data_IF_329519337941
#
_entry.id   IF_329519337941
#
_cell.length_a   1.000
_cell.length_b   1.000
_cell.length_c   1.000
_cell.angle_alpha   90.00
_cell.angle_beta   90.00
_cell.angle_gamma   90.00
#
_symmetry.space_group_name_H-M   'P 1'
#
loop_
_entity.id
_entity.type
_entity.pdbx_description
1 polymer ?
#
# COMPACT_ATOMS: atom_id res chain seq x y z
N UNK A 1 -39.83 -3.93 -24.11
CA UNK A 1 -39.51 -4.84 -23.40
C UNK A 1 -37.61 -4.66 -24.11
N UNK A 2 -37.52 -4.01 -25.17
CA UNK A 2 -35.54 -3.49 -25.08
C UNK A 2 -34.93 -2.83 -24.15
N UNK A 3 -35.44 -2.09 -24.03
CA UNK A 3 -34.95 -0.84 -23.40
C UNK A 3 -34.64 -1.40 -21.39
N UNK A 4 -35.19 -2.52 -20.79
CA UNK A 4 -34.89 -3.15 -19.70
C UNK A 4 -34.09 -3.89 -19.64
N UNK A 5 -33.51 -4.44 -20.57
CA UNK A 5 -31.99 -5.44 -21.43
C UNK A 5 -31.03 -4.52 -20.97
N UNK A 6 -31.10 -3.17 -21.68
CA UNK A 6 -29.70 -2.66 -21.68
C UNK A 6 -29.52 -2.00 -20.75
N UNK A 7 -30.29 -1.92 -19.72
CA UNK A 7 -30.10 -1.63 -18.00
C UNK A 7 -29.52 -2.66 -17.40
N UNK A 8 -30.32 -4.01 -17.82
CA UNK A 8 -29.57 -5.34 -17.07
C UNK A 8 -27.66 -5.36 -17.68
N UNK A 9 -27.20 -5.20 -18.97
CA UNK A 9 -26.22 -5.35 -19.00
C UNK A 9 -25.45 -4.18 -19.03
N UNK A 10 -25.96 -2.83 -18.93
CA UNK A 10 -25.29 -1.92 -18.15
C UNK A 10 -25.22 -2.05 -16.79
N UNK A 11 -25.88 -2.49 -16.22
CA UNK A 11 -25.58 -2.85 -14.33
C UNK A 11 -24.60 -3.76 -14.23
N UNK A 12 -24.51 -5.21 -15.11
CA UNK A 12 -23.35 -5.99 -15.21
C UNK A 12 -22.38 -5.29 -15.63
N UNK A 13 -21.57 -4.79 -16.17
CA UNK A 13 -20.86 -4.11 -17.06
C UNK A 13 -20.43 -3.34 -15.47
N UNK A 14 -20.74 -2.84 -15.10
CA UNK A 14 -21.08 -1.89 -13.64
C UNK A 14 -20.24 -2.48 -12.89
N UNK A 15 -20.74 -4.19 -12.39
CA UNK A 15 -20.25 -5.43 -11.46
C UNK A 15 -18.54 -5.81 -11.93
N UNK A 16 -18.19 -5.76 -13.46
CA UNK A 16 -16.75 -5.89 -14.05
C UNK A 16 -15.81 -5.00 -13.57
N UNK A 17 -16.00 -3.72 -13.54
CA UNK A 17 -15.35 -2.39 -12.97
C UNK A 17 -14.70 -2.74 -11.75
N UNK A 18 -14.85 -3.13 -10.60
CA UNK A 18 -14.35 -3.55 -9.52
C UNK A 18 -12.96 -3.35 -9.91
N UNK A 19 -11.81 -2.41 -10.17
CA UNK A 19 -10.49 -1.62 -10.58
C UNK A 19 -9.65 -2.50 -8.87
N UNK A 20 -8.67 -2.82 -8.99
CA UNK A 20 -7.81 -2.80 -8.09
C UNK A 20 -7.51 -2.24 -7.00
N UNK A 21 -7.93 -2.45 -6.17
CA UNK A 21 -8.01 -1.99 -4.98
C UNK A 21 -7.16 -2.10 -3.63
N UNK A 22 -6.78 -0.71 -2.87
CA UNK A 22 -5.78 -1.21 -1.60
C UNK A 22 -6.31 -0.66 -0.65
N UNK A 23 -6.87 -1.71 0.05
CA UNK A 23 -7.32 -1.70 1.42
C UNK A 23 -6.43 -1.72 2.74
N UNK A 24 -6.15 -0.57 3.41
CA UNK A 24 -5.57 -0.43 4.70
C UNK A 24 -5.97 -0.12 5.76
N UNK A 25 -5.46 -0.85 6.92
CA UNK A 25 -6.12 -0.57 7.82
C UNK A 25 -4.72 -0.66 9.00
N UNK A 26 -5.21 0.84 10.03
CA UNK A 26 -3.65 1.55 10.73
C UNK A 26 -4.45 1.65 12.20
N UNK A 27 -4.26 0.71 12.91
CA UNK A 27 -4.21 0.56 14.64
C UNK A 27 -3.51 1.76 15.18
N UNK A 28 -3.84 2.99 15.92
CA UNK A 28 -3.02 3.54 16.61
C UNK A 28 -2.94 3.31 18.46
N UNK A 29 -2.02 3.03 18.70
CA UNK A 29 -1.79 3.02 20.27
C UNK A 29 -1.58 3.75 21.09
N UNK A 30 -2.25 4.73 22.22
CA UNK A 30 -1.82 5.44 23.62
C UNK A 30 0.19 5.13 23.91
N UNK A 31 0.45 3.96 23.71
CA UNK A 31 2.16 3.82 23.66
C UNK A 31 2.94 4.43 22.35
N UNK A 32 2.26 4.78 20.90
CA UNK A 32 3.02 5.40 20.28
C UNK A 32 3.33 3.79 19.12
N UNK A 33 2.72 2.71 19.59
CA UNK A 33 2.84 1.73 18.45
C UNK A 33 1.61 1.91 17.78
N UNK A 34 1.92 1.46 16.48
CA UNK A 34 0.61 0.90 15.73
C UNK A 34 0.99 -0.48 15.06
N UNK A 35 -0.47 -0.85 14.78
CA UNK A 35 -0.65 -2.32 13.90
C UNK A 35 -0.80 -1.81 12.63
N UNK A 36 -0.97 -2.47 11.32
CA UNK A 36 -1.24 -2.48 10.03
C UNK A 36 -1.33 -3.75 9.27
N UNK A 37 -2.44 -3.65 8.67
CA UNK A 37 -3.06 -4.86 7.76
C UNK A 37 -3.39 -3.83 6.20
N UNK A 38 -2.48 -4.24 5.77
CA UNK A 38 -2.84 -3.97 3.88
C UNK A 38 -3.59 -4.83 2.97
N UNK A 39 -4.50 -4.82 2.25
CA UNK A 39 -4.60 -5.81 1.20
C UNK A 39 -4.66 -5.46 0.37
N UNK A 40 -4.13 -5.51 -0.87
CA UNK A 40 -3.99 -5.61 -2.32
C UNK A 40 -4.29 -6.23 -3.04
N UNK A 41 -5.62 -5.54 -3.58
CA UNK A 41 -6.57 -6.93 -4.48
C UNK A 41 -6.33 -6.04 -5.87
N UNK A 42 -5.79 -6.89 -6.50
CA UNK A 42 -5.35 -7.44 -8.29
C UNK A 42 -6.55 -8.47 -8.68
N UNK A 43 -6.99 -7.37 -9.92
CA UNK A 43 -7.84 -7.67 -10.91
C UNK A 43 -7.48 -9.24 -11.83
N UNK A 44 -8.02 -9.92 -12.43
CA UNK A 44 -7.07 -10.43 -13.61
C UNK A 44 -6.66 -9.91 -14.74
N UNK A 45 -7.40 -8.64 -14.97
CA UNK A 45 -6.84 -8.21 -16.14
C UNK A 45 -5.38 -7.47 -16.04
N UNK A 46 -5.58 -6.68 -14.57
CA UNK A 46 -4.01 -6.16 -13.81
C UNK A 46 -2.63 -7.33 -14.02
N UNK A 47 -3.22 -8.85 -13.46
CA UNK A 47 -2.35 -9.55 -13.80
C UNK A 47 -2.03 -9.91 -15.11
N UNK A 48 -2.83 -10.16 -15.61
CA UNK A 48 -2.49 -10.25 -17.25
C UNK A 48 -2.13 -9.35 -17.80
N UNK A 49 -2.30 -8.11 -18.14
CA UNK A 49 -1.27 -7.22 -18.11
C UNK A 49 0.09 -6.86 -17.72
N UNK A 50 0.47 -7.33 -16.32
CA UNK A 50 1.62 -7.25 -15.67
C UNK A 50 2.42 -8.08 -16.39
N UNK A 51 1.85 -9.52 -17.32
CA UNK A 51 2.43 -10.38 -17.81
C UNK A 51 2.74 -10.58 -18.89
N UNK A 52 1.92 -9.68 -19.60
CA UNK A 52 2.29 -8.93 -21.09
C UNK A 52 3.03 -7.86 -21.16
N UNK A 53 3.31 -6.89 -20.29
CA UNK A 53 4.26 -5.99 -20.08
C UNK A 53 5.96 -6.66 -19.90
N UNK A 54 6.07 -7.76 -19.82
CA UNK A 54 7.54 -7.82 -19.53
C UNK A 54 7.89 -8.70 -18.26
N UNK A 55 6.84 -9.13 -17.58
CA UNK A 55 6.84 -9.57 -16.34
C UNK A 55 7.03 -10.88 -16.93
N UNK A 56 8.28 -11.47 -17.05
CA UNK A 56 8.78 -12.82 -16.86
C UNK A 56 7.74 -13.99 -16.57
N UNK A 57 6.90 -14.52 -17.35
CA UNK A 57 6.15 -15.98 -16.59
C UNK A 57 6.26 -16.13 -15.95
N UNK A 58 7.69 -16.93 -15.39
CA UNK A 58 8.18 -17.23 -14.37
C UNK A 58 8.00 -16.56 -13.00
N UNK A 59 8.15 -15.30 -12.96
CA UNK A 59 8.09 -14.45 -11.85
C UNK A 59 6.78 -14.52 -11.50
N UNK A 60 5.74 -14.63 -12.25
CA UNK A 60 4.13 -14.59 -11.64
C UNK A 60 4.38 -15.99 -10.99
N UNK A 61 4.74 -17.12 -11.36
CA UNK A 61 4.14 -18.15 -11.15
C UNK A 61 5.20 -18.68 -10.14
N UNK A 62 6.13 -17.68 -9.56
CA UNK A 62 6.63 -17.39 -8.09
C UNK A 62 5.67 -16.92 -6.89
N UNK A 63 4.58 -16.38 -7.26
CA UNK A 63 3.47 -15.89 -6.24
C UNK A 63 2.73 -17.01 -6.15
N UNK A 64 2.53 -18.44 -6.71
CA UNK A 64 1.74 -19.00 -5.93
C UNK A 64 2.67 -20.12 -5.41
N UNK A 65 3.85 -19.74 -5.12
CA UNK A 65 4.90 -20.34 -4.03
C UNK A 65 5.10 -19.63 -3.04
N UNK A 66 4.39 -18.61 -2.70
CA UNK A 66 4.28 -17.87 -1.43
C UNK A 66 3.04 -18.10 -0.53
N UNK A 67 3.17 -17.97 0.49
CA UNK A 67 2.28 -18.78 1.74
C UNK A 67 0.70 -18.28 1.17
N UNK A 68 -0.10 -18.78 1.73
CA UNK A 68 -1.46 -18.87 1.54
C UNK A 68 -1.68 -18.19 3.05
N UNK A 69 -1.11 -18.67 4.04
CA UNK A 69 -1.72 -18.34 5.38
C UNK A 69 -0.80 -17.22 5.86
N UNK A 70 -0.88 -16.44 6.58
CA UNK A 70 0.19 -15.50 7.94
C UNK A 70 1.36 -16.01 8.00
N UNK A 71 2.61 -15.54 7.13
CA UNK A 71 3.52 -15.92 7.38
C UNK A 71 4.94 -14.60 7.64
N UNK A 72 5.65 -14.79 8.49
CA UNK A 72 6.40 -13.70 8.89
C UNK A 72 7.55 -13.40 7.51
N UNK A 73 8.00 -12.36 7.26
CA UNK A 73 8.80 -12.17 6.22
C UNK A 73 10.26 -12.93 6.32
N UNK A 74 10.31 -12.91 7.48
CA UNK A 74 11.66 -13.55 8.27
C UNK A 74 11.51 -15.47 7.48
N UNK A 75 10.38 -15.89 7.67
CA UNK A 75 10.26 -17.50 7.32
C UNK A 75 10.52 -17.46 5.65
N UNK A 76 9.18 -16.54 5.27
CA UNK A 76 9.42 -16.70 3.47
C UNK A 76 10.87 -16.41 3.10
N UNK A 77 11.54 -15.52 3.70
CA UNK A 77 12.91 -15.26 3.39
C UNK A 77 13.79 -16.56 3.82
N UNK A 78 13.73 -17.44 4.71
CA UNK A 78 14.59 -18.35 5.34
C UNK A 78 14.31 -19.68 4.06
N UNK A 79 13.30 -19.30 3.29
CA UNK A 79 14.00 -20.52 1.71
C UNK A 79 14.47 -20.49 0.99
N UNK A 80 15.73 -18.99 1.19
CA UNK A 80 16.59 -18.85 0.05
C UNK A 80 17.02 -17.93 -0.39
N UNK A 81 16.45 -17.11 -0.31
CA UNK A 81 15.96 -15.79 -1.41
C UNK A 81 16.99 -14.20 -1.17
N UNK A 82 16.74 -14.11 0.59
CA UNK A 82 17.58 -13.19 0.75
C UNK A 82 18.27 -13.15 2.07
N UNK A 83 19.66 -12.08 1.78
CA UNK A 83 20.58 -12.45 3.30
C UNK A 83 19.85 -11.23 4.64
N UNK A 84 19.74 -11.84 5.61
CA UNK A 84 19.33 -11.03 6.73
C UNK A 84 20.58 -9.84 7.35
N UNK A 85 20.37 -8.75 7.33
CA UNK A 85 20.97 -8.21 8.55
C UNK A 85 20.24 -8.79 10.32
N UNK A 86 21.21 -8.87 11.14
CA UNK A 86 20.59 -9.31 12.39
C UNK A 86 19.87 -8.41 13.04
N UNK A 87 20.04 -7.10 12.98
CA UNK A 87 19.39 -5.81 13.63
C UNK A 87 17.87 -6.04 12.32
N UNK A 88 17.98 -6.33 11.36
CA UNK A 88 16.74 -6.12 10.89
C UNK A 88 15.63 -7.66 11.01
N UNK A 89 16.34 -8.80 11.80
CA UNK A 89 15.69 -9.97 12.08
C UNK A 89 14.52 -9.78 13.25
N UNK A 90 14.72 -9.18 13.82
CA UNK A 90 13.37 -8.87 14.76
C UNK A 90 11.79 -7.80 14.38
N UNK A 91 12.21 -7.11 13.71
CA UNK A 91 11.20 -6.54 13.26
C UNK A 91 10.96 -7.35 12.13
N UNK A 92 11.38 -8.11 11.13
CA UNK A 92 10.96 -9.39 10.09
C UNK A 92 9.85 -10.06 10.41
N UNK A 93 10.38 -10.61 11.82
CA UNK A 93 9.31 -11.40 12.37
C UNK A 93 8.54 -10.73 12.91
N UNK A 94 7.95 -9.90 13.12
CA UNK A 94 6.76 -9.15 13.40
C UNK A 94 6.28 -8.49 11.82
N UNK A 95 6.95 -8.46 10.76
CA UNK A 95 5.98 -8.44 9.02
C UNK A 95 5.64 -9.62 8.87
N UNK A 96 3.76 -9.96 8.54
CA UNK A 96 3.56 -10.86 8.17
C UNK A 96 3.37 -10.55 6.43
N UNK A 97 3.06 -12.21 5.74
CA UNK A 97 2.12 -11.56 4.33
C UNK A 97 1.60 -13.26 4.34
N UNK A 98 0.90 -13.04 3.20
CA UNK A 98 0.01 -13.42 2.49
C UNK A 98 -0.32 -13.56 1.08
N UNK A 99 -0.54 -14.74 0.25
CA UNK A 99 -1.28 -14.10 -1.15
C UNK A 99 -3.02 -14.38 -1.04
N UNK A 100 -3.66 -13.64 -1.38
CA UNK A 100 -4.93 -13.96 -1.23
C UNK A 100 -5.19 -14.57 -2.22
N UNK A 101 -6.07 -16.02 -2.74
CA UNK A 101 -6.81 -16.84 -3.68
C UNK A 101 -8.37 -16.60 -4.02
N UNK A 102 -8.68 -16.83 -4.83
CA UNK A 102 -10.15 -17.21 -5.05
C UNK A 102 -10.73 -18.58 -5.98
N UNK A 103 -10.86 -19.12 -5.76
CA UNK A 103 -11.12 -20.53 -6.26
C UNK A 103 -9.93 -20.75 -6.92
N UNK A 104 -8.82 -21.07 -6.24
CA UNK A 104 -6.98 -21.23 -6.65
C UNK A 104 -6.28 -20.36 -7.74
N UNK A 105 -7.31 -19.11 -7.70
CA UNK A 105 -7.00 -17.94 -8.16
C UNK A 105 -6.03 -17.21 -7.48
N UNK A 106 -4.80 -16.71 -7.71
CA UNK A 106 -4.53 -15.19 -6.83
C UNK A 106 -5.30 -14.02 -7.25
N UNK A 107 -5.94 -13.56 -6.25
CA UNK A 107 -6.57 -12.64 -6.12
C UNK A 107 -5.75 -11.06 -5.63
N UNK A 108 -4.66 -11.24 -4.62
CA UNK A 108 -4.35 -10.45 -3.99
C UNK A 108 -3.01 -10.54 -3.37
N UNK A 109 -2.11 -9.46 -2.41
CA UNK A 109 -1.08 -9.70 -1.41
C UNK A 109 -2.11 -9.11 -0.54
N UNK A 110 -2.01 -9.90 0.82
CA UNK A 110 -1.93 -8.78 2.24
C UNK A 110 -0.70 -8.89 3.02
N UNK A 111 -0.34 -7.81 3.35
CA UNK A 111 0.83 -7.42 4.60
C UNK A 111 0.12 -6.87 5.75
N UNK A 112 0.70 -7.55 6.72
CA UNK A 112 0.62 -6.68 8.20
C UNK A 112 1.54 -7.14 8.74
N UNK A 113 1.53 -5.75 10.11
CA UNK A 113 2.32 -5.85 10.81
C UNK A 113 1.79 -5.84 12.22
N UNK A 114 1.89 -6.31 13.61
CA UNK A 114 1.45 -6.25 14.88
C UNK A 114 2.51 -5.20 15.63
N UNK A 115 1.43 -4.28 16.23
CA UNK A 115 2.34 -3.42 17.35
C UNK A 115 3.45 -3.03 17.12
N UNK A 116 3.90 -2.29 16.05
CA UNK A 116 5.33 -2.22 16.27
C UNK A 116 5.56 -0.53 16.35
N UNK A 117 6.23 -0.24 17.07
CA UNK A 117 6.93 1.28 17.67
C UNK A 117 7.24 1.99 16.56
N UNK A 118 7.61 3.43 16.69
CA UNK A 118 8.14 3.85 15.55
C UNK A 118 9.42 3.43 14.91
N UNK A 119 10.21 3.44 16.06
CA UNK A 119 11.53 3.52 16.01
C UNK A 119 11.80 1.53 15.30
N UNK A 120 11.14 0.72 15.14
CA UNK A 120 11.42 -0.22 14.76
C UNK A 120 10.67 -0.18 13.32
N UNK A 121 9.45 0.50 13.18
CA UNK A 121 8.92 0.80 11.76
C UNK A 121 10.33 1.62 10.72
N UNK A 122 11.01 2.70 11.35
CA UNK A 122 12.17 3.22 10.79
C UNK A 122 13.54 2.31 10.51
N UNK A 123 13.19 1.35 11.46
CA UNK A 123 14.33 0.04 11.22
C UNK A 123 14.28 -0.52 10.26
N UNK A 124 12.71 -0.82 9.77
CA UNK A 124 12.15 -1.88 8.31
C UNK A 124 12.27 -0.85 7.78
N UNK A 125 11.87 0.66 7.27
CA UNK A 125 11.96 1.00 6.21
C UNK A 125 13.98 1.50 6.05
N UNK A 126 14.54 1.26 6.93
CA UNK A 126 15.84 1.24 6.75
C UNK A 126 16.72 -0.09 6.48
N UNK A 127 16.47 -1.12 7.07
CA UNK A 127 16.61 -1.96 6.52
C UNK A 127 16.75 -2.57 4.68
N UNK A 128 16.60 -1.57 4.11
CA UNK A 128 16.27 -1.90 2.73
C UNK A 128 16.16 -0.22 2.17
N UNK A 129 17.27 -0.23 1.37
CA UNK A 129 17.97 1.17 0.46
C UNK A 129 16.93 1.69 -0.12
N UNK A 130 15.97 1.08 -0.75
CA UNK A 130 14.61 1.28 -1.42
C UNK A 130 13.42 1.99 0.01
N UNK A 131 13.05 1.45 0.49
CA UNK A 131 12.23 1.70 1.39
C UNK A 131 13.07 2.89 2.16
N UNK A 132 14.07 2.98 2.56
CA UNK A 132 14.73 4.47 3.04
C UNK A 132 14.05 5.21 2.42
N UNK A 133 13.94 5.38 0.73
CA UNK A 133 13.48 6.66 0.03
C UNK A 133 12.06 6.80 0.48
N UNK A 134 11.23 6.08 0.81
CA UNK A 134 9.49 6.05 1.00
C UNK A 134 9.42 7.09 2.32
N UNK A 135 8.90 7.99 2.17
CA UNK A 135 9.06 9.08 3.02
C UNK A 135 7.72 9.42 3.83
N UNK A 136 7.34 8.16 4.27
CA UNK A 136 5.75 7.46 5.36
C UNK A 136 5.54 8.38 6.35
N UNK A 137 7.40 8.66 7.22
CA UNK A 137 7.47 9.79 8.40
C UNK A 137 6.99 11.10 7.92
N UNK A 138 6.88 11.20 6.90
CA UNK A 138 6.54 12.87 5.83
C UNK A 138 5.04 12.92 5.75
N UNK A 139 4.67 11.78 5.55
CA UNK A 139 3.12 11.61 5.61
C UNK A 139 1.97 11.46 6.88
N UNK A 140 2.58 10.99 7.57
CA UNK A 140 1.70 10.71 8.64
C UNK A 140 2.57 10.50 10.47
N UNK A 141 2.60 11.23 11.35
CA UNK A 141 3.40 11.38 12.45
C UNK A 141 2.18 10.80 13.73
N UNK A 142 2.63 10.30 14.71
CA UNK A 142 1.72 9.42 15.22
C UNK A 142 2.80 9.28 16.62
N UNK A 143 2.37 10.33 18.30
CA UNK A 143 3.30 10.39 19.25
C UNK A 143 2.02 9.55 20.48
N UNK A 144 1.33 9.18 20.13
CA UNK A 144 0.61 8.23 21.29
C UNK A 144 -0.54 9.02 21.56
N UNK A 145 -1.15 10.25 21.57
CA UNK A 145 -1.68 10.93 21.82
C UNK A 145 -2.67 11.68 20.45
N UNK A 146 -1.50 12.32 19.45
CA UNK A 146 -2.27 13.24 18.46
C UNK A 146 -2.10 12.28 16.78
N UNK A 147 -2.35 12.59 15.79
CA UNK A 147 -2.19 12.01 14.31
C UNK A 147 -1.76 13.32 13.67
N UNK A 148 -0.85 13.56 13.42
CA UNK A 148 -0.51 14.72 12.06
C UNK A 148 -0.68 14.11 10.95
N UNK A 149 -1.52 14.23 10.37
CA UNK A 149 -1.73 14.37 8.36
C UNK A 149 -1.12 15.09 7.60
N UNK A 150 -0.08 15.48 6.37
CA UNK A 150 0.19 15.83 5.66
C UNK A 150 -0.02 15.75 4.51
N UNK A 151 -1.19 16.21 4.57
CA UNK A 151 -2.22 16.09 3.29
C UNK A 151 -1.96 17.13 2.07
N UNK A 152 -0.89 17.80 2.49
CA UNK A 152 0.00 18.60 1.05
C UNK A 152 0.73 18.04 0.10
N UNK A 153 0.84 16.17 0.76
CA UNK A 153 1.55 15.19 0.27
C UNK A 153 0.47 14.11 -0.89
N UNK A 154 -0.66 14.66 -0.49
CA UNK A 154 -1.59 13.83 -1.44
C UNK A 154 -1.87 14.28 -2.70
N UNK A 155 -0.95 14.82 -3.27
CA UNK A 155 -1.08 15.38 -5.24
C UNK A 155 -0.26 14.11 -5.48
N UNK A 156 -0.55 14.28 -7.04
CA UNK A 156 0.29 13.35 -8.02
C UNK A 156 1.43 13.33 -8.22
N UNK A 157 2.23 14.45 -8.29
CA UNK A 157 3.63 14.62 -8.75
C UNK A 157 4.27 14.38 -6.99
N UNK A 158 4.04 14.64 -5.85
CA UNK A 158 4.35 13.78 -4.76
C UNK A 158 4.40 12.24 -5.12
N UNK A 159 3.07 11.62 -4.78
CA UNK A 159 2.81 10.25 -5.13
C UNK A 159 3.60 9.71 -6.08
N UNK A 160 3.58 10.17 -7.37
CA UNK A 160 4.39 9.97 -8.94
C UNK A 160 5.61 10.00 -8.19
N UNK A 161 6.30 11.01 -8.05
CA UNK A 161 8.18 11.18 -7.91
C UNK A 161 8.44 10.34 -6.59
N UNK A 162 7.66 9.85 -5.66
CA UNK A 162 7.76 8.90 -5.20
C UNK A 162 7.99 7.24 -5.68
N UNK A 163 7.26 7.38 -6.58
CA UNK A 163 7.09 5.80 -7.71
C UNK A 163 7.83 5.93 -8.63
N UNK A 164 8.60 7.01 -9.25
CA UNK A 164 8.97 7.15 -10.05
C UNK A 164 10.44 7.71 -10.26
N UNK A 165 11.51 7.67 -9.07
CA UNK A 165 12.42 7.77 -8.96
C UNK A 165 13.32 6.56 -9.72
N UNK A 166 13.41 7.08 -10.59
CA UNK A 166 14.16 5.97 -11.91
C UNK A 166 15.87 6.79 -11.71
N UNK A 167 16.60 6.08 -10.86
CA UNK A 167 17.70 6.31 -10.68
C UNK A 167 18.20 5.54 -12.20
N UNK A 168 19.21 6.30 -13.32
CA UNK A 168 19.97 5.73 -13.51
C UNK A 168 20.37 4.88 -14.74
N UNK A 169 20.07 4.21 -15.13
CA UNK A 169 20.36 2.60 -15.71
C UNK A 169 21.79 2.74 -15.95
N UNK A 170 22.27 1.66 -14.65
CA UNK A 170 23.81 0.96 -14.83
C UNK A 170 23.02 -0.46 -14.74
N UNK A 171 22.80 -0.82 -15.79
CA UNK A 171 22.57 -2.35 -16.37
C UNK A 171 24.04 -3.19 -15.65
N UNK A 172 24.09 -3.35 -14.19
CA UNK A 172 25.07 -4.37 -13.78
C UNK A 172 24.23 -5.40 -13.86
N UNK A 173 24.54 -6.59 -14.31
CA UNK A 173 24.20 -7.61 -14.29
C UNK A 173 23.85 -8.47 -12.48
N UNK A 174 22.75 -8.79 -12.13
CA UNK A 174 22.83 -9.38 -10.56
C UNK A 174 23.99 -10.32 -10.65
N UNK A 175 24.81 -9.85 -9.32
CA UNK A 175 26.02 -10.87 -8.67
C UNK A 175 25.90 -11.61 -7.87
N UNK A 176 24.78 -10.95 -7.30
CA UNK A 176 24.09 -11.69 -5.74
C UNK A 176 22.82 -12.01 -5.60
N UNK A 177 21.96 -12.78 -4.59
CA UNK A 177 20.83 -12.75 -4.06
C UNK A 177 19.94 -11.09 -3.87
N UNK A 178 20.62 -10.68 -3.55
CA UNK A 178 20.22 -9.36 -2.99
C UNK A 178 19.91 -8.61 -4.14
N UNK A 179 20.54 -8.24 -4.87
CA UNK A 179 20.64 -7.51 -6.43
C UNK A 179 19.64 -8.58 -6.92
N UNK A 180 19.01 -9.64 -7.35
CA UNK A 180 17.87 -10.30 -8.17
C UNK A 180 16.46 -9.29 -7.10
N UNK A 181 16.66 -8.91 -5.91
CA UNK A 181 15.23 -8.51 -4.98
C UNK A 181 15.24 -7.12 -5.33
N UNK A 182 16.52 -6.72 -5.59
CA UNK A 182 16.61 -5.31 -5.95
C UNK A 182 15.96 -4.76 -7.46
N UNK A 183 16.10 -5.87 -8.30
CA UNK A 183 15.47 -5.58 -9.59
C UNK A 183 14.53 -6.08 -9.47
N UNK A 184 14.18 -6.86 -8.62
CA UNK A 184 12.56 -7.37 -8.42
C UNK A 184 11.54 -6.02 -7.86
N UNK A 185 11.94 -5.69 -7.07
CA UNK A 185 11.00 -4.12 -6.06
C UNK A 185 11.33 -3.39 -7.10
N UNK A 186 12.38 -3.17 -7.89
CA UNK A 186 12.10 -1.90 -9.10
C UNK A 186 11.42 -2.10 -9.99
N UNK A 187 10.97 -3.67 -10.59
CA UNK A 187 9.65 -3.65 -11.17
C UNK A 187 8.57 -3.60 -10.60
N UNK A 188 8.54 -3.78 -9.50
CA UNK A 188 7.28 -3.67 -9.01
C UNK A 188 6.72 -2.17 -8.65
N UNK A 189 7.88 -1.00 -8.16
CA UNK A 189 7.52 0.03 -7.85
C UNK A 189 7.80 0.83 -8.95
N UNK A 190 8.29 0.76 -10.24
CA UNK A 190 7.92 1.17 -11.86
C UNK A 190 6.84 0.67 -12.80
N UNK A 191 6.54 -0.64 -12.47
CA UNK A 191 4.76 -1.01 -12.50
C UNK A 191 3.78 -1.01 -12.09
N UNK A 192 4.06 0.28 -10.62
CA UNK A 192 2.97 0.85 -9.37
C UNK A 192 2.69 2.05 -10.18
N UNK A 193 3.76 2.63 -10.65
CA UNK A 193 3.31 4.32 -11.10
C UNK A 193 3.04 4.10 -12.92
N UNK A 194 3.11 3.22 -13.45
CA UNK A 194 2.44 2.83 -14.52
C UNK A 194 1.13 2.27 -14.19
N UNK A 195 1.14 1.55 -13.75
CA UNK A 195 -0.32 1.03 -13.40
C UNK A 195 -1.15 2.39 -12.63
N UNK A 196 -0.54 2.96 -11.84
CA UNK A 196 -1.44 4.32 -11.66
C UNK A 196 -1.91 5.31 -11.99
N UNK A 197 -1.26 5.27 -13.43
CA UNK A 197 -1.44 6.27 -14.83
C UNK A 197 -2.74 5.41 -15.60
N UNK A 198 -2.35 3.97 -15.64
CA UNK A 198 -3.32 3.43 -16.58
C UNK A 198 -4.80 2.93 -15.75
N UNK A 199 -4.81 2.55 -14.18
CA UNK A 199 -5.84 2.13 -13.66
C UNK A 199 -6.14 3.14 -12.77
N UNK A 200 -7.56 2.93 -12.85
CA UNK A 200 -7.75 3.85 -11.56
C UNK A 200 -8.68 2.85 -10.40
N UNK A 201 -7.13 3.14 -9.90
CA UNK A 201 -6.69 2.87 -8.32
C UNK A 201 -7.79 3.49 -6.86
N UNK A 202 -8.05 2.33 -6.36
CA UNK A 202 -8.97 3.54 -4.90
C UNK A 202 -7.82 2.76 -3.69
N UNK A 203 -7.63 4.02 -3.27
CA UNK A 203 -6.50 3.66 -2.00
C UNK A 203 -7.69 4.28 -1.20
N UNK A 204 -8.03 3.19 0.33
CA UNK A 204 -8.61 3.60 1.36
C UNK A 204 -7.58 2.85 2.26
N UNK A 205 -7.57 3.96 3.44
CA UNK A 205 -6.65 3.65 4.65
C UNK A 205 -7.84 4.15 5.99
N UNK A 206 -7.95 3.50 6.36
CA UNK A 206 -8.94 3.14 7.84
C UNK A 206 -7.70 3.80 9.29
N UNK A 207 -7.96 4.50 9.68
CA UNK A 207 -6.96 5.10 11.01
C UNK A 207 -8.22 4.96 12.00
N UNK A 208 -7.62 3.74 12.71
CA UNK A 208 -8.23 3.28 13.97
C UNK A 208 -7.53 3.62 15.36
N UNK A 209 -8.09 4.05 16.48
CA UNK A 209 -7.50 5.16 17.47
C UNK A 209 -8.16 3.96 18.70
N UNK A 210 -7.02 3.70 19.41
CA UNK A 210 -7.25 2.73 20.29
C UNK A 210 -8.07 3.97 21.61
N UNK A 211 -8.00 4.81 21.56
CA UNK A 211 -8.95 5.69 22.68
C UNK A 211 -9.79 6.82 21.57
N UNK A 212 -11.01 6.96 22.09
CA UNK A 212 -11.57 8.18 21.17
C UNK A 212 -10.93 9.08 20.60
N UNK A 213 -11.51 9.89 19.38
CA UNK A 213 -10.88 10.92 19.18
C UNK A 213 -12.01 12.42 19.74
N UNK A 214 -10.87 13.16 20.99
CA UNK A 214 -11.57 14.81 20.85
C UNK A 214 -11.27 15.61 20.13
N UNK A 215 -10.76 15.48 19.38
CA UNK A 215 -10.61 16.54 18.16
C UNK A 215 -9.81 16.65 16.71
N UNK A 216 -10.80 17.03 15.92
CA UNK A 216 -9.70 17.01 14.66
C UNK A 216 -9.78 18.34 14.21
N UNK A 217 -8.71 19.11 13.67
CA UNK A 217 -8.11 20.08 13.31
C UNK A 217 -7.71 19.78 11.88
N UNK A 218 -7.90 21.32 11.10
CA UNK A 218 -7.87 20.96 9.46
C UNK A 218 -8.98 20.18 8.69
N UNK A 219 -9.35 20.43 7.65
CA UNK A 219 -10.27 19.89 6.86
C UNK A 219 -9.84 19.49 4.88
N UNK A 220 -9.96 18.29 4.94
CA UNK A 220 -9.57 17.51 3.72
C UNK A 220 -10.72 16.69 2.85
N UNK A 221 -11.08 16.80 1.88
CA UNK A 221 -11.81 16.29 1.34
C UNK A 221 -11.80 14.60 0.76
N UNK A 222 -10.40 14.18 1.11
CA UNK A 222 -10.18 12.96 1.24
C UNK A 222 -10.17 12.26 2.79
N UNK A 223 -9.94 12.98 3.78
CA UNK A 223 -10.22 12.47 5.57
C UNK A 223 -11.67 12.71 5.45
N UNK A 224 -11.76 11.48 5.97
CA UNK A 224 -13.60 11.61 6.70
C UNK A 224 -13.48 10.88 7.90
N UNK A 225 -13.80 11.75 9.44
CA UNK A 225 -14.46 10.87 10.40
C UNK A 225 -15.53 9.74 9.99
N UNK A 226 -15.27 8.38 10.60
CA UNK A 226 -16.52 7.67 10.29
C UNK A 226 -17.29 6.94 11.52
N UNK A 227 -16.67 7.18 12.61
CA UNK A 227 -17.04 6.80 13.94
C UNK A 227 -16.34 7.85 15.06
N UNK A 228 -16.73 7.76 16.73
CA UNK A 228 -15.88 7.95 17.60
C UNK A 228 -14.19 7.77 17.60
N UNK A 229 -13.58 6.90 16.77
CA UNK A 229 -12.37 5.67 17.26
C UNK A 229 -11.73 5.82 15.82
N UNK A 230 -12.34 6.49 14.60
CA UNK A 230 -12.09 5.67 13.15
C UNK A 230 -11.94 6.95 11.84
N UNK A 231 -11.07 7.38 11.98
CA UNK A 231 -10.92 8.17 10.08
C UNK A 231 -10.60 7.49 8.97
N UNK A 232 -11.50 7.27 8.01
CA UNK A 232 -11.32 7.13 6.52
C UNK A 232 -10.95 8.03 5.72
N UNK A 233 -9.40 7.71 5.17
CA UNK A 233 -8.98 8.23 4.08
C UNK A 233 -8.78 7.56 2.94
N UNK A 234 -9.51 8.41 1.97
CA UNK A 234 -10.37 7.82 0.49
C UNK A 234 -9.39 8.70 -0.32
N UNK A 235 -8.17 7.73 -1.34
CA UNK A 235 -8.10 8.77 -2.66
C UNK A 235 -8.10 7.89 -3.48
N UNK A 236 -8.51 8.07 -4.83
CA UNK A 236 -8.38 7.54 -6.26
C UNK A 236 -7.41 8.09 -7.65
N UNK A 237 -6.83 7.26 -7.98
CA UNK A 237 -5.63 7.30 -8.68
C UNK A 237 -6.44 8.67 -9.50
N UNK A 238 -7.36 8.44 -10.33
CA UNK A 238 -7.83 9.45 -11.50
C UNK A 238 -8.14 10.82 -10.03
N UNK A 239 -8.36 11.10 -9.12
CA UNK A 239 -8.12 11.83 -8.78
C UNK A 239 -7.60 12.95 -8.33
N UNK A 240 -6.03 12.29 -8.69
CA UNK A 240 -4.56 12.75 -8.73
C UNK A 240 -4.35 12.74 -9.72
N UNK A 241 -4.04 12.16 -10.73
CA UNK A 241 -3.86 12.69 -12.53
C UNK A 241 -4.28 13.44 -13.12
N UNK A 242 -6.15 13.45 -13.01
CA UNK A 242 -7.20 14.18 -13.55
C UNK A 242 -7.34 15.58 -12.45
N UNK A 243 -6.66 15.47 -11.68
CA UNK A 243 -7.24 16.64 -10.59
C UNK A 243 -8.57 16.84 -10.27
N UNK A 244 -8.49 16.63 -8.98
CA UNK A 244 -9.75 16.97 -8.23
C UNK A 244 -9.81 18.69 -7.73
N UNK A 245 -11.51 18.66 -7.89
CA UNK A 245 -11.59 19.77 -7.87
C UNK A 245 -11.90 19.86 -6.11
N UNK A 246 -11.31 20.21 -5.21
CA UNK A 246 -11.23 20.01 -3.80
C UNK A 246 -12.20 20.93 -3.72
N UNK A 247 -12.87 21.05 -2.24
CA UNK A 247 -13.77 22.08 -1.67
C UNK A 247 -12.76 22.28 -0.49
N UNK A 248 -12.30 21.04 0.82
CA UNK A 248 -11.46 21.38 1.64
C UNK A 248 -9.96 20.71 1.22
N UNK A 249 -9.39 21.68 1.49
CA UNK A 249 -7.67 21.36 0.96
C UNK A 249 -6.93 22.26 1.98
N UNK A 250 -7.22 21.71 3.70
CA UNK A 250 -5.77 22.46 4.34
C UNK A 250 -5.10 21.48 4.14
N UNK A 251 -3.50 21.84 4.33
CA UNK A 251 -2.33 21.07 3.96
C UNK A 251 -2.05 20.46 5.41
N UNK A 252 -2.72 20.25 6.36
CA UNK A 252 -2.74 19.68 7.40
C UNK A 252 -3.78 19.13 8.13
N UNK A 253 -3.79 17.88 8.87
CA UNK A 253 -4.84 17.57 9.44
C UNK A 253 -4.17 17.15 10.93
N UNK A 254 -4.89 17.51 11.79
CA UNK A 254 -4.20 16.68 13.25
C UNK A 254 -5.68 16.58 13.76
N UNK A 255 -5.04 15.10 14.25
CA UNK A 255 -6.28 14.51 14.96
C UNK A 255 -6.21 13.80 16.51
N UNK A 256 -6.43 14.77 17.07
CA UNK A 256 -6.01 14.46 18.60
C UNK A 256 -7.12 13.25 19.77
N UNK A 257 -6.65 12.29 20.34
CA UNK A 257 -7.24 11.75 20.57
C UNK A 257 -7.11 11.63 22.49
N UNK A 258 -8.55 11.04 23.65
CA UNK A 258 -8.21 11.49 24.62
C UNK A 258 -7.17 10.89 25.57
#
# INVERSE_FOLDING_TARGET
>A
MIKQINFLWAAILVIVLQSCSINTETTYYKDSATSMQSNILMDKSVMGMMSMMGSDPKKLSDLDKLPTDWTSLYNVQKHGRITLNEDSVKVLKKVYMKVDKDKNEIIGLSLKYDKLMPAEITQLLASDKRLKKIPLQDIAVWNGKSLIINTDKFNSDGILKMLEEKETEEKTVPKTKSDSIEAYGKQMASGMAGMLRMFNLTFSNRLKFQKPIKSIEGKHDFVKQIDNKTVEIVVRSNDLVDGKNLVNKDKKVVITTE
#
